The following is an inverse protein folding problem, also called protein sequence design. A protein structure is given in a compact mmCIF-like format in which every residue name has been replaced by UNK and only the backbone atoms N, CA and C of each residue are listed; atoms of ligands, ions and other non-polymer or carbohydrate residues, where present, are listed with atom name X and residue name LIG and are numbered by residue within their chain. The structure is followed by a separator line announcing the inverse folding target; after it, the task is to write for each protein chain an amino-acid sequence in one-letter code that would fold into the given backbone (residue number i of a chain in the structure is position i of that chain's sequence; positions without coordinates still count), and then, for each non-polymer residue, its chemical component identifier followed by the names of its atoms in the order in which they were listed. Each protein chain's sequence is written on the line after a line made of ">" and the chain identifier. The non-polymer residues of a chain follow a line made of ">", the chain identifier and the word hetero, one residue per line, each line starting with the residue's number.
data_IF_116051142421
#
_entry.id   IF_116051142421
#
_cell.length_a   1.000
_cell.length_b   1.000
_cell.length_c   1.000
_cell.angle_alpha   90.00
_cell.angle_beta   90.00
_cell.angle_gamma   90.00
#
_symmetry.space_group_name_H-M   'P 1'
#
loop_
_entity.id
_entity.type
_entity.pdbx_description
1 polymer ?
#
# COMPACT_ATOMS: atom_id res chain seq x y z
N UNK A 1 -23.93 2.03 7.13
CA UNK A 1 -22.94 3.70 7.52
C UNK A 1 -22.34 4.26 8.71
N UNK A 2 -23.48 4.79 9.35
CA UNK A 2 -23.23 5.16 10.75
C UNK A 2 -22.14 3.94 11.47
N UNK A 3 -22.62 3.07 11.82
CA UNK A 3 -21.41 1.96 12.37
C UNK A 3 -20.32 2.14 12.03
N UNK A 4 -19.74 1.94 10.69
CA UNK A 4 -18.34 2.10 10.08
C UNK A 4 -18.02 3.73 10.31
N UNK A 5 -19.04 4.84 10.02
CA UNK A 5 -18.43 6.71 10.57
C UNK A 5 -18.03 5.79 12.29
N UNK A 6 -18.49 5.68 13.13
CA UNK A 6 -18.43 5.69 14.36
C UNK A 6 -17.19 4.85 14.72
N UNK A 7 -16.83 3.63 14.01
CA UNK A 7 -15.19 2.96 14.30
C UNK A 7 -14.56 4.00 13.70
N UNK A 8 -14.46 4.49 12.50
CA UNK A 8 -13.55 5.64 11.87
C UNK A 8 -12.91 6.54 12.88
N UNK A 9 -14.13 7.14 13.46
CA UNK A 9 -13.76 8.03 14.58
C UNK A 9 -13.52 7.34 15.74
N UNK A 10 -13.62 6.63 16.36
CA UNK A 10 -13.35 6.28 17.80
C UNK A 10 -11.59 5.59 17.29
N UNK A 11 -11.41 4.97 16.11
CA UNK A 11 -9.89 4.76 15.41
C UNK A 11 -9.28 6.10 15.38
N UNK A 12 -9.49 7.29 14.85
CA UNK A 12 -8.96 8.72 14.59
C UNK A 12 -8.90 9.17 15.69
N UNK A 13 -9.95 9.20 16.78
CA UNK A 13 -9.36 9.54 18.23
C UNK A 13 -8.30 9.27 18.64
N UNK A 14 -8.52 7.52 18.40
CA UNK A 14 -7.04 6.84 19.56
C UNK A 14 -5.78 6.82 18.84
N UNK A 15 -5.44 6.91 17.73
CA UNK A 15 -4.54 7.37 16.78
C UNK A 15 -4.00 8.74 17.13
N UNK A 16 -4.96 9.73 17.34
CA UNK A 16 -4.60 11.57 17.48
C UNK A 16 -4.82 11.57 18.55
N UNK A 17 -4.59 10.61 19.93
CA UNK A 17 -4.84 10.97 21.34
C UNK A 17 -3.78 11.89 21.97
N UNK A 18 -4.14 13.00 22.51
CA UNK A 18 -3.56 14.14 23.14
C UNK A 18 -2.59 15.05 21.56
N UNK A 19 -3.33 14.67 20.80
CA UNK A 19 -3.10 15.58 19.66
C UNK A 19 -3.94 17.34 19.49
N UNK A 20 -3.52 18.37 19.23
CA UNK A 20 -4.01 19.71 19.12
C UNK A 20 -4.81 19.13 17.78
N UNK A 21 -6.03 19.74 17.98
CA UNK A 21 -7.15 19.83 16.87
C UNK A 21 -7.45 18.77 16.50
N UNK A 22 -7.53 17.28 16.94
CA UNK A 22 -7.61 15.71 16.46
C UNK A 22 -9.21 15.85 16.17
N UNK A 23 -9.95 16.90 16.37
CA UNK A 23 -12.01 16.85 15.99
C UNK A 23 -11.85 17.29 14.83
N UNK A 24 -11.38 18.15 14.28
CA UNK A 24 -10.83 18.54 12.91
C UNK A 24 -10.68 17.90 12.04
N UNK A 25 -9.63 16.66 12.12
CA UNK A 25 -9.07 16.01 11.34
C UNK A 25 -10.35 15.11 10.95
N UNK A 26 -10.68 14.51 12.52
CA UNK A 26 -11.94 13.34 12.28
C UNK A 26 -12.43 14.14 11.37
N UNK A 27 -13.38 15.56 11.61
CA UNK A 27 -13.83 15.70 10.48
C UNK A 27 -13.70 15.60 9.33
N UNK A 28 -12.74 16.09 9.28
CA UNK A 28 -12.15 15.98 7.37
C UNK A 28 -12.26 14.23 6.93
N UNK A 29 -12.09 13.40 7.94
CA UNK A 29 -11.81 12.21 7.29
C UNK A 29 -13.08 11.40 7.31
N UNK A 30 -13.98 11.97 8.40
CA UNK A 30 -15.34 11.67 7.72
C UNK A 30 -16.33 11.93 7.11
N UNK A 31 -15.84 13.34 6.33
CA UNK A 31 -16.42 13.99 5.04
C UNK A 31 -15.73 13.16 4.23
N UNK A 32 -14.50 12.45 3.86
CA UNK A 32 -13.67 12.05 3.09
C UNK A 32 -14.69 10.64 3.17
N UNK A 33 -15.31 9.82 4.37
CA UNK A 33 -15.88 8.68 3.85
C UNK A 33 -17.69 8.73 3.27
N UNK A 34 -17.95 10.23 3.65
CA UNK A 34 -19.01 10.56 3.36
C UNK A 34 -18.85 10.38 1.93
N UNK A 35 -18.26 11.55 1.31
CA UNK A 35 -17.95 11.54 -0.10
C UNK A 35 -17.59 9.85 -1.09
N UNK A 36 -16.83 8.91 -0.36
CA UNK A 36 -16.77 7.83 -0.89
C UNK A 36 -18.28 7.17 -0.93
N UNK A 37 -18.98 7.36 0.01
CA UNK A 37 -20.28 6.53 0.71
C UNK A 37 -20.93 7.34 -0.89
N UNK A 38 -21.58 8.50 -1.30
CA UNK A 38 -21.73 9.12 -2.01
C UNK A 38 -21.77 8.67 -3.46
N UNK A 39 -20.16 8.81 -3.83
CA UNK A 39 -19.48 8.04 -4.85
C UNK A 39 -19.54 6.36 -5.26
N UNK A 40 -19.90 5.71 -4.26
CA UNK A 40 -20.94 4.37 -4.53
C UNK A 40 -21.91 4.29 -4.92
N UNK A 41 -22.90 5.78 -4.35
CA UNK A 41 -24.20 5.75 -4.92
C UNK A 41 -24.39 6.16 -6.53
N UNK A 42 -23.23 6.80 -6.71
CA UNK A 42 -23.34 7.79 -8.05
C UNK A 42 -23.13 6.46 -8.87
N UNK A 43 -21.63 6.09 -8.61
CA UNK A 43 -21.01 4.76 -9.68
C UNK A 43 -22.47 4.04 -9.89
N UNK A 44 -22.59 3.09 -8.74
CA UNK A 44 -24.11 2.29 -8.71
C UNK A 44 -25.19 2.93 -9.44
N UNK A 45 -25.44 3.67 -9.27
CA UNK A 45 -26.66 4.42 -9.70
C UNK A 45 -26.50 5.09 -11.45
N UNK A 46 -25.61 4.80 -11.93
CA UNK A 46 -25.57 5.42 -13.44
C UNK A 46 -25.41 4.12 -14.14
N UNK A 47 -24.67 2.67 -13.60
CA UNK A 47 -24.59 1.62 -14.23
C UNK A 47 -22.88 1.70 -14.65
N UNK A 48 -22.18 2.97 -14.50
CA UNK A 48 -20.85 3.47 -14.93
C UNK A 48 -19.64 2.99 -13.79
N UNK A 49 -19.56 1.47 -14.13
CA UNK A 49 -18.21 0.79 -13.48
C UNK A 49 -16.86 1.75 -13.94
N UNK A 50 -16.42 2.68 -13.06
CA UNK A 50 -15.11 3.44 -13.23
C UNK A 50 -13.89 2.36 -13.12
N UNK A 51 -14.35 1.18 -12.80
CA UNK A 51 -13.08 0.20 -12.16
C UNK A 51 -13.05 -0.77 -13.38
N UNK A 52 -13.66 -1.27 -14.77
CA UNK A 52 -13.52 -2.53 -15.56
C UNK A 52 -14.50 -3.30 -14.92
N UNK A 53 -14.23 -4.30 -15.58
CA UNK A 53 -15.10 -5.81 -15.31
C UNK A 53 -14.73 -6.35 -13.87
N UNK A 54 -13.71 -6.32 -12.99
CA UNK A 54 -13.06 -6.68 -11.90
C UNK A 54 -13.90 -6.53 -11.23
N UNK A 55 -14.83 -5.43 -10.69
CA UNK A 55 -15.38 -5.39 -9.42
C UNK A 55 -16.61 -5.86 -9.48
N UNK A 56 -16.79 -6.26 -11.11
CA UNK A 56 -18.54 -7.21 -11.00
C UNK A 56 -18.10 -9.03 -11.27
N UNK A 57 -16.67 -9.07 -11.53
CA UNK A 57 -16.31 -10.59 -11.79
C UNK A 57 -16.14 -10.98 -9.79
N UNK A 58 -15.81 -10.13 -8.93
CA UNK A 58 -15.29 -10.31 -7.40
C UNK A 58 -16.64 -10.14 -6.99
N UNK A 59 -17.46 -9.17 -7.25
CA UNK A 59 -19.31 -9.57 -6.89
C UNK A 59 -19.93 -11.02 -7.15
N UNK A 60 -19.94 -11.24 -8.60
CA UNK A 60 -20.58 -12.73 -8.86
C UNK A 60 -19.72 -13.74 -8.00
N UNK A 61 -18.41 -14.11 -8.08
CA UNK A 61 -17.97 -15.39 -6.69
C UNK A 61 -18.17 -14.90 -5.34
N UNK A 62 -18.08 -13.67 -5.24
CA UNK A 62 -18.64 -13.55 -3.63
C UNK A 62 -19.62 -14.14 -3.45
N UNK A 63 -20.62 -14.09 -4.52
CA UNK A 63 -22.15 -14.18 -4.44
C UNK A 63 -22.19 -15.74 -4.55
N UNK A 64 -21.35 -16.73 -5.44
CA UNK A 64 -21.55 -18.19 -5.50
C UNK A 64 -21.01 -18.68 -4.23
N UNK A 65 -19.83 -18.01 -3.16
CA UNK A 65 -19.19 -18.35 -1.97
C UNK A 65 -20.36 -18.36 -1.16
N UNK A 66 -21.07 -17.17 -1.32
CA UNK A 66 -22.04 -17.26 -0.14
C UNK A 66 -23.04 -17.92 -0.02
N UNK A 67 -23.55 -18.31 -1.50
CA UNK A 67 -24.16 -19.02 -1.67
C UNK A 67 -23.61 -20.79 -1.36
N UNK A 68 -22.27 -21.31 -1.49
CA UNK A 68 -21.78 -22.36 -0.61
C UNK A 68 -22.27 -22.62 1.08
N UNK A 69 -22.17 -21.09 1.49
CA UNK A 69 -21.64 -20.92 2.99
C UNK A 69 -22.76 -21.03 3.56
N UNK A 70 -24.03 -20.57 2.72
CA UNK A 70 -25.29 -21.01 3.27
C UNK A 70 -25.93 -22.43 2.70
N UNK A 71 -25.53 -22.85 2.37
CA UNK A 71 -25.57 -24.75 1.88
C UNK A 71 -24.67 -25.49 3.03
N UNK A 72 -24.48 -24.67 3.46
CA UNK A 72 -23.58 -25.30 5.30
C UNK A 72 -21.86 -25.64 4.78
N UNK A 73 -21.97 -25.52 3.40
CA UNK A 73 -20.25 -25.78 3.20
C UNK A 73 -19.29 -25.39 4.23
N UNK A 74 -18.17 -26.05 4.88
CA UNK A 74 -17.70 -25.38 5.71
C UNK A 74 -16.40 -24.00 5.44
N UNK A 75 -15.93 -23.50 5.28
CA UNK A 75 -14.73 -22.22 4.67
C UNK A 75 -14.09 -22.88 3.82
N UNK A 76 -13.31 -23.86 5.14
CA UNK A 76 -11.90 -24.57 4.12
C UNK A 76 -12.21 -25.25 3.01
N UNK A 77 -13.87 -25.61 2.92
CA UNK A 77 -14.02 -26.48 1.61
C UNK A 77 -14.78 -25.81 0.36
N UNK A 78 -15.30 -24.11 0.88
CA UNK A 78 -15.23 -22.99 0.05
C UNK A 78 -14.58 -23.33 -1.51
N UNK A 79 -14.88 -23.52 -2.44
CA UNK A 79 -14.35 -23.47 -3.93
C UNK A 79 -14.56 -21.62 -4.45
N UNK A 80 -13.33 -21.21 -4.92
CA UNK A 80 -13.37 -19.77 -5.13
C UNK A 80 -12.02 -19.58 -5.86
N UNK A 81 -12.64 -18.51 -6.88
CA UNK A 81 -11.40 -18.39 -7.92
C UNK A 81 -10.81 -16.81 -8.03
N UNK A 82 -9.78 -16.64 -8.06
CA UNK A 82 -9.17 -15.26 -7.94
C UNK A 82 -8.39 -15.37 -6.51
N UNK A 83 -9.11 -14.67 -5.37
CA UNK A 83 -8.22 -14.48 -4.55
C UNK A 83 -9.03 -14.56 -3.42
N UNK A 84 -8.18 -14.22 -2.01
CA UNK A 84 -9.11 -14.42 -0.73
C UNK A 84 -9.94 -13.29 -0.69
N UNK A 85 -10.00 -12.00 -1.15
CA UNK A 85 -10.90 -10.89 -1.29
C UNK A 85 -12.39 -11.21 -1.40
N UNK A 86 -11.94 -12.09 -2.42
CA UNK A 86 -13.84 -12.86 -3.03
C UNK A 86 -14.39 -13.55 -1.63
N UNK A 87 -13.67 -14.70 -1.04
CA UNK A 87 -13.57 -15.22 0.07
C UNK A 87 -14.48 -14.17 1.34
N UNK A 88 -13.81 -13.45 1.41
CA UNK A 88 -13.92 -12.31 2.87
C UNK A 88 -15.57 -11.49 2.67
N UNK A 89 -15.60 -10.93 1.18
CA UNK A 89 -16.84 -10.41 0.49
C UNK A 89 -18.05 -11.37 0.42
N UNK A 90 -17.57 -13.00 0.59
CA UNK A 90 -18.65 -13.97 0.03
C UNK A 90 -19.11 -13.63 1.80
N UNK A 91 -18.66 -14.41 2.92
CA UNK A 91 -18.38 -14.47 4.02
C UNK A 91 -19.57 -13.25 4.75
N UNK A 92 -19.27 -11.84 4.15
CA UNK A 92 -20.27 -10.44 4.72
C UNK A 92 -21.14 -11.11 4.00
N UNK A 93 -21.46 -11.63 2.44
CA UNK A 93 -22.87 -11.95 1.53
C UNK A 93 -23.63 -12.65 2.51
N UNK A 94 -22.78 -13.63 3.01
CA UNK A 94 -23.41 -14.72 3.69
C UNK A 94 -24.32 -14.82 5.02
N UNK A 95 -23.36 -13.68 5.88
CA UNK A 95 -23.73 -13.19 6.91
C UNK A 95 -24.86 -11.78 6.82
N UNK A 96 -24.69 -11.42 5.97
CA UNK A 96 -25.64 -9.88 5.87
C UNK A 96 -26.40 -9.78 4.45
N UNK A 97 -26.24 -10.98 3.76
CA UNK A 97 -27.60 -10.74 2.44
C UNK A 97 -26.10 -10.56 1.49
N UNK A 98 -26.82 -10.66 0.29
CA UNK A 98 -25.37 -10.34 -0.74
C UNK A 98 -26.17 -8.62 -1.24
N UNK A 99 -25.15 -7.97 -1.00
CA UNK A 99 -25.50 -6.27 -1.12
C UNK A 99 -23.89 -5.52 -1.81
N UNK A 100 -23.89 -5.40 -3.20
CA UNK A 100 -21.96 -4.77 -3.43
C UNK A 100 -22.41 -3.15 -2.53
N UNK A 101 -23.22 -2.72 -2.31
CA UNK A 101 -22.93 -1.24 -2.04
C UNK A 101 -22.44 -1.49 -0.23
N UNK A 102 -22.75 -2.61 0.72
CA UNK A 102 -22.00 -3.09 1.76
C UNK A 102 -20.71 -3.50 1.31
N UNK A 103 -20.50 -4.29 0.59
CA UNK A 103 -19.01 -4.53 0.21
C UNK A 103 -18.34 -3.56 -0.09
N UNK A 104 -18.70 -2.58 -0.81
CA UNK A 104 -17.93 -0.81 -1.12
C UNK A 104 -17.83 -0.10 0.10
N UNK A 105 -18.65 -0.27 0.88
CA UNK A 105 -18.85 1.07 2.24
C UNK A 105 -17.54 0.05 3.23
N UNK A 106 -17.41 -1.14 3.13
CA UNK A 106 -16.29 -1.48 4.04
C UNK A 106 -15.29 -0.91 3.31
N UNK A 107 -15.11 -1.29 1.83
CA UNK A 107 -13.42 -0.75 1.32
C UNK A 107 -13.88 0.95 1.34
N UNK A 108 -14.29 1.48 1.51
CA UNK A 108 -14.05 2.72 1.80
C UNK A 108 -13.67 3.21 3.28
N UNK A 109 -14.51 2.43 4.43
CA UNK A 109 -14.14 2.19 5.73
C UNK A 109 -12.10 2.13 5.48
N UNK A 110 -11.63 0.71 5.19
CA UNK A 110 -10.82 1.19 4.99
C UNK A 110 -9.79 1.72 4.43
N UNK A 111 -10.06 2.37 3.57
CA UNK A 111 -9.66 3.51 2.56
C UNK A 111 -9.30 4.71 4.09
N UNK A 112 -10.42 5.22 4.38
CA UNK A 112 -10.63 6.14 5.69
C UNK A 112 -9.34 5.65 6.82
N UNK A 113 -9.62 4.29 6.86
CA UNK A 113 -8.67 3.95 8.18
C UNK A 113 -7.09 4.09 7.74
N UNK A 114 -6.87 3.94 6.43
CA UNK A 114 -5.55 3.71 6.15
C UNK A 114 -4.97 5.83 6.08
N UNK A 115 -6.00 6.34 5.76
CA UNK A 115 -5.45 8.03 6.09
C UNK A 115 -4.83 8.19 7.67
N UNK A 116 -5.75 7.54 8.55
CA UNK A 116 -5.72 7.85 9.63
C UNK A 116 -4.55 7.00 10.27
N UNK A 117 -4.03 6.02 9.80
CA UNK A 117 -2.84 5.39 9.76
C UNK A 117 -1.48 6.41 9.26
N UNK A 118 -1.61 6.50 8.18
CA UNK A 118 -0.79 7.32 7.37
C UNK A 118 -0.28 9.14 8.21
N UNK A 119 -1.46 8.88 8.65
CA UNK A 119 -1.21 10.38 9.95
C UNK A 119 -0.15 10.29 11.06
N UNK A 120 -0.78 8.67 11.96
CA UNK A 120 0.18 8.23 12.38
C UNK A 120 1.25 7.99 12.25
N UNK A 121 1.86 7.33 11.31
CA UNK A 121 3.18 7.09 10.72
C UNK A 121 4.16 8.60 10.76
N UNK A 122 3.38 9.33 9.93
CA UNK A 122 3.92 10.73 10.03
C UNK A 122 4.61 11.17 11.33
N UNK A 123 3.36 11.22 12.50
CA UNK A 123 3.51 11.78 13.63
C UNK A 123 4.82 11.19 14.15
N UNK A 124 4.47 9.47 14.17
CA UNK A 124 5.95 8.97 14.90
C UNK A 124 7.35 9.09 14.02
N UNK A 125 7.24 9.72 13.11
CA UNK A 125 8.36 9.73 11.94
C UNK A 125 8.94 11.46 12.92
N UNK A 126 8.20 12.14 13.64
CA UNK A 126 8.83 13.61 14.10
C UNK A 126 8.22 14.02 12.93
N UNK A 127 7.60 14.21 12.49
CA UNK A 127 6.83 15.65 11.33
C UNK A 127 6.02 15.88 11.96
N UNK A 128 5.62 17.49 12.19
CA UNK A 128 4.55 18.75 12.66
C UNK A 128 3.42 17.96 12.34
N UNK A 129 2.76 18.30 13.62
CA UNK A 129 1.32 17.49 13.37
C UNK A 129 0.66 18.59 12.24
N UNK A 130 0.62 20.01 11.97
CA UNK A 130 -0.01 20.35 10.55
C UNK A 130 0.47 19.36 9.42
N UNK A 131 1.49 19.24 9.23
CA UNK A 131 2.33 18.65 8.17
C UNK A 131 1.94 16.82 7.98
N UNK A 132 1.55 16.25 9.62
CA UNK A 132 1.68 15.17 9.40
C UNK A 132 -0.24 14.61 8.70
N UNK A 133 -1.08 15.72 9.01
CA UNK A 133 -2.32 15.84 8.75
C UNK A 133 -2.75 16.07 7.31
N UNK A 134 -1.57 16.93 6.79
CA UNK A 134 -1.70 17.12 5.22
C UNK A 134 -1.08 16.15 4.90
N UNK A 135 -0.40 15.53 4.95
CA UNK A 135 -0.19 14.20 4.35
C UNK A 135 -1.22 13.40 4.31
N UNK A 136 -2.21 13.21 5.95
CA UNK A 136 -3.33 12.28 5.62
C UNK A 136 -4.29 12.94 4.79
N UNK A 137 -5.04 13.91 4.73
CA UNK A 137 -5.79 14.53 3.99
C UNK A 137 -5.20 14.65 2.52
N UNK A 138 -4.01 14.48 2.30
CA UNK A 138 -3.47 14.51 0.86
C UNK A 138 -4.17 13.24 0.45
N UNK A 139 -3.61 12.31 1.05
CA UNK A 139 -3.86 11.08 1.01
C UNK A 139 -5.30 10.34 0.42
N UNK A 140 -6.65 11.19 1.43
CA UNK A 140 -7.33 11.06 1.69
C UNK A 140 -8.44 11.30 0.43
N UNK A 141 -8.13 12.67 0.15
CA UNK A 141 -8.69 13.29 -1.21
C UNK A 141 -8.02 13.02 -2.60
N UNK A 142 -6.73 12.16 -2.58
CA UNK A 142 -6.38 11.70 -4.44
C UNK A 142 -7.19 10.99 -4.94
N UNK A 143 -7.55 11.42 -6.20
CA UNK A 143 -9.04 10.75 -7.04
C UNK A 143 -8.74 9.17 -7.11
N UNK A 144 -7.41 8.87 -6.88
CA UNK A 144 -7.13 7.30 -7.35
C UNK A 144 -7.39 6.56 -6.17
N UNK A 145 -6.92 7.31 -4.76
CA UNK A 145 -8.05 6.65 -3.75
C UNK A 145 -9.09 6.29 -3.70
N UNK A 146 -10.19 7.59 -4.10
CA UNK A 146 -11.54 7.48 -4.30
C UNK A 146 -12.00 6.52 -5.04
N UNK A 147 -11.57 6.44 -6.05
CA UNK A 147 -11.90 5.65 -7.44
C UNK A 147 -11.88 4.19 -7.08
N UNK A 148 -10.21 3.85 -6.92
CA UNK A 148 -10.29 2.37 -6.67
C UNK A 148 -10.57 2.01 -5.02
N UNK A 149 -10.77 2.62 -4.22
CA UNK A 149 -11.29 1.78 -2.89
C UNK A 149 -12.39 2.21 -3.00
N UNK A 150 -13.58 2.71 -3.73
CA UNK A 150 -15.18 2.38 -3.55
C UNK A 150 -16.00 1.58 -4.23
N UNK A 151 -15.05 1.13 -4.90
CA UNK A 151 -15.66 -0.67 -5.71
C UNK A 151 -15.68 -1.60 -4.86
N UNK A 152 -16.20 -2.79 -5.18
CA UNK A 152 -15.81 -4.14 -5.17
C UNK A 152 -14.66 -4.74 -5.49
N UNK A 153 -13.45 -4.26 -5.02
CA UNK A 153 -12.32 -4.48 -5.43
C UNK A 153 -10.89 -5.12 -4.07
N UNK A 154 -10.09 -5.58 -4.22
CA UNK A 154 -9.26 -5.91 -3.11
C UNK A 154 -8.29 -4.46 -2.77
N UNK A 155 -8.35 -3.31 -3.62
CA UNK A 155 -7.24 -2.53 -3.37
C UNK A 155 -7.43 -1.66 -2.15
N UNK A 156 -8.35 -1.47 -1.79
CA UNK A 156 -8.65 -0.72 -0.51
C UNK A 156 -8.15 -1.66 0.68
N UNK A 157 -8.32 -2.82 0.76
CA UNK A 157 -7.50 -3.63 1.52
C UNK A 157 -6.09 -4.00 1.43
N UNK A 158 -5.81 -3.49 0.25
CA UNK A 158 -3.75 -3.85 0.26
C UNK A 158 -3.56 -2.65 0.97
N UNK A 159 -4.05 -1.50 0.07
CA UNK A 159 -3.68 0.36 0.84
C UNK A 159 -3.39 0.10 2.45
N UNK A 160 -4.73 -0.28 2.76
CA UNK A 160 -4.91 -0.67 4.46
C UNK A 160 -3.59 -1.45 4.80
N UNK A 161 -3.46 -2.62 4.57
CA UNK A 161 -2.06 -3.74 4.68
C UNK A 161 -1.04 -2.88 4.84
N UNK A 162 -0.58 -2.27 3.64
CA UNK A 162 0.61 -1.79 3.73
C UNK A 162 0.99 -0.67 4.25
N UNK A 163 -0.05 0.68 4.86
CA UNK A 163 0.32 1.12 5.68
C UNK A 163 0.50 0.46 6.88
N UNK A 164 -0.70 -0.14 7.40
CA UNK A 164 -0.68 -0.29 9.26
C UNK A 164 0.43 -1.51 9.00
N UNK A 165 0.68 -1.95 8.04
CA UNK A 165 1.79 -3.20 8.74
C UNK A 165 3.50 -1.85 8.66
N UNK A 166 3.57 -1.04 8.14
CA UNK A 166 4.78 0.00 7.88
C UNK A 166 4.77 0.68 9.60
N UNK A 167 2.83 1.42 10.09
CA UNK A 167 2.81 2.19 11.13
C UNK A 167 2.90 1.05 12.27
N UNK A 168 2.83 -0.26 12.37
CA UNK A 168 3.48 -1.47 13.21
C UNK A 168 5.14 -1.32 13.82
N UNK A 169 5.73 -1.44 12.41
CA UNK A 169 7.17 -1.53 11.94
C UNK A 169 7.73 -0.28 12.61
N UNK A 170 7.18 0.88 12.44
CA UNK A 170 7.76 1.89 13.11
C UNK A 170 7.51 2.01 14.35
N UNK A 171 6.24 1.68 15.06
CA UNK A 171 5.90 1.58 16.40
C UNK A 171 7.20 0.95 17.05
N UNK A 172 7.58 -0.51 16.66
CA UNK A 172 8.27 -1.50 17.06
C UNK A 172 9.94 -1.09 16.79
N UNK A 173 10.01 -0.22 16.43
CA UNK A 173 11.25 0.39 15.90
C UNK A 173 11.88 1.18 17.07
N UNK A 174 10.60 2.27 17.06
CA UNK A 174 10.80 3.62 17.57
C UNK A 174 10.55 3.69 19.67
N UNK A 175 9.62 2.22 19.65
CA UNK A 175 9.24 2.27 20.89
C UNK A 175 10.33 1.55 21.98
N UNK A 176 11.12 2.16 22.54
CA UNK A 176 12.45 1.35 23.10
C UNK A 176 11.93 0.65 24.35
N UNK A 177 10.97 1.66 25.14
CA UNK A 177 10.67 1.34 26.62
C UNK A 177 9.53 0.26 26.78
N UNK A 178 8.61 -0.69 25.56
CA UNK A 178 7.95 -1.89 25.40
C UNK A 178 8.64 -2.88 26.25
N UNK A 179 7.73 -3.68 26.91
CA UNK A 179 7.98 -4.99 27.68
C UNK A 179 8.12 -6.24 26.33
N UNK A 180 8.93 -6.97 26.69
CA UNK A 180 9.34 -7.66 25.54
C UNK A 180 7.95 -8.50 25.21
N UNK A 181 6.94 -8.94 26.03
CA UNK A 181 5.89 -9.51 25.33
C UNK A 181 4.76 -8.36 24.80
N UNK A 182 5.15 -7.18 24.40
CA UNK A 182 4.73 -6.16 24.01
C UNK A 182 5.04 -5.91 22.29
N UNK A 183 6.17 -5.92 22.44
CA UNK A 183 6.98 -6.57 21.17
C UNK A 183 6.81 -7.48 20.21
N UNK A 184 6.98 -8.36 20.74
CA UNK A 184 6.35 -10.21 20.68
C UNK A 184 4.64 -10.19 19.85
N UNK A 185 4.18 -9.24 20.51
CA UNK A 185 2.66 -9.01 20.60
C UNK A 185 2.62 -8.55 18.78
N UNK A 186 3.15 -6.93 19.11
CA UNK A 186 3.41 -6.56 17.81
C UNK A 186 3.75 -6.88 16.67
N UNK A 187 5.03 -7.68 16.81
CA UNK A 187 5.27 -8.85 15.71
C UNK A 187 4.69 -9.91 14.87
N UNK A 188 3.87 -10.75 15.92
CA UNK A 188 3.15 -11.70 15.62
C UNK A 188 2.03 -11.20 14.96
N UNK A 189 1.41 -9.91 15.47
CA UNK A 189 0.42 -8.86 14.72
C UNK A 189 1.00 -8.19 13.27
N UNK A 190 2.53 -8.58 13.02
CA UNK A 190 3.01 -8.32 11.60
C UNK A 190 3.05 -9.02 10.80
N UNK A 191 3.85 -10.15 11.15
CA UNK A 191 3.29 -11.52 10.21
C UNK A 191 2.23 -12.09 10.02
N UNK A 192 1.24 -11.86 11.18
CA UNK A 192 -0.48 -12.15 10.79
C UNK A 192 -0.87 -11.08 9.49
N UNK A 193 -0.34 -10.11 9.39
CA UNK A 193 -0.63 -8.88 8.53
C UNK A 193 -0.20 -9.46 7.03
N UNK A 194 1.45 -9.62 7.24
CA UNK A 194 1.83 -10.35 5.99
C UNK A 194 1.34 -11.36 5.46
N UNK A 195 0.88 -12.32 6.45
CA UNK A 195 0.20 -13.56 5.72
C UNK A 195 -1.07 -13.16 4.94
N UNK A 196 -1.67 -12.22 5.94
CA UNK A 196 -3.13 -11.78 4.67
C UNK A 196 -2.76 -11.15 3.67
N UNK A 197 -2.05 -9.98 3.69
CA UNK A 197 -1.03 -9.58 2.39
C UNK A 197 -0.96 -10.45 1.27
N UNK A 198 -0.38 -11.84 1.64
CA UNK A 198 -0.14 -12.41 0.95
C UNK A 198 -1.87 -12.96 -0.05
N UNK A 199 -2.30 -13.58 0.87
CA UNK A 199 -3.98 -13.84 0.48
C UNK A 199 -4.54 -13.14 -0.76
N UNK A 200 -4.20 -11.73 -0.67
CA UNK A 200 -5.02 -10.83 -1.70
C UNK A 200 -4.08 -10.85 -2.86
N UNK A 201 -2.57 -10.57 -2.36
CA UNK A 201 -1.65 -10.20 -3.64
C UNK A 201 -0.39 -11.32 -3.09
N UNK A 202 -0.24 -12.80 -4.39
CA UNK A 202 1.32 -12.93 -3.48
C UNK A 202 2.78 -12.45 -3.76
N UNK A 203 2.96 -11.70 -4.38
CA UNK A 203 4.12 -10.52 -4.61
C UNK A 203 4.36 -9.74 -3.19
N UNK A 204 3.64 -9.45 -2.37
CA UNK A 204 3.61 -8.66 -1.58
C UNK A 204 4.32 -9.28 -0.15
N UNK A 205 4.40 -10.41 -0.36
CA UNK A 205 5.37 -11.47 0.34
C UNK A 205 6.63 -11.09 0.41
N UNK A 206 7.27 -10.23 -0.87
CA UNK A 206 8.47 -10.13 -1.20
C UNK A 206 8.71 -8.85 -1.58
N UNK A 207 7.83 -8.20 -1.46
CA UNK A 207 7.61 -6.71 -1.38
C UNK A 207 8.10 -6.08 -0.26
N UNK A 208 7.22 -6.66 0.60
CA UNK A 208 7.56 -6.50 2.45
C UNK A 208 8.72 -7.23 2.76
N UNK A 209 9.12 -8.24 2.47
CA UNK A 209 10.33 -8.99 2.75
C UNK A 209 11.33 -8.77 2.60
N UNK A 210 11.46 -8.05 1.13
CA UNK A 210 12.74 -6.65 1.18
C UNK A 210 12.78 -5.65 1.87
N UNK A 211 11.83 -5.10 2.10
CA UNK A 211 11.77 -4.08 2.78
C UNK A 211 11.59 -3.85 4.29
N UNK A 212 11.19 -5.13 4.36
CA UNK A 212 11.30 -5.45 6.23
C UNK A 212 12.67 -5.66 7.06
N UNK A 213 13.50 -6.73 5.56
CA UNK A 213 15.05 -7.27 5.78
C UNK A 213 15.63 -6.18 5.98
N UNK A 214 15.71 -4.90 4.65
CA UNK A 214 16.23 -3.83 5.18
C UNK A 214 16.26 -3.18 6.62
N UNK A 215 15.44 -2.80 6.56
CA UNK A 215 14.52 -2.20 7.62
C UNK A 215 15.65 -2.77 9.04
N UNK A 216 15.46 -4.06 9.08
CA UNK A 216 15.71 -4.61 10.31
C UNK A 216 17.39 -4.69 10.32
N UNK A 217 18.20 -4.76 9.15
CA UNK A 217 19.60 -4.75 8.57
C UNK A 217 19.78 -3.52 9.25
N UNK A 218 19.58 -2.68 8.70
CA UNK A 218 20.22 -1.13 9.09
C UNK A 218 19.58 -0.80 10.72
N UNK A 219 18.47 -0.90 11.48
CA UNK A 219 18.66 -1.43 12.64
C UNK A 219 19.41 -1.99 13.36
N UNK A 220 20.29 -3.51 12.86
CA UNK A 220 20.99 -3.30 13.56
C UNK A 220 22.41 -3.22 13.44
N UNK A 221 22.47 -2.54 12.27
CA UNK A 221 24.52 -2.01 12.17
C UNK A 221 24.17 -0.88 13.00
N UNK A 222 22.88 0.08 13.32
CA UNK A 222 22.93 1.25 13.63
C UNK A 222 22.94 1.11 15.56
N UNK A 223 22.32 0.22 15.80
CA UNK A 223 21.91 0.08 17.23
C UNK A 223 22.42 -1.28 18.41
N UNK A 224 23.04 -2.16 17.22
CA UNK A 224 23.61 -3.54 17.84
C UNK A 224 22.93 -4.10 18.92
N UNK A 225 21.25 -3.56 18.47
CA UNK A 225 20.14 -4.13 19.34
C UNK A 225 19.80 -5.75 18.92
N UNK A 226 20.27 -6.14 19.60
CA UNK A 226 19.48 -7.65 19.85
C UNK A 226 19.28 -8.94 18.70
N UNK A 227 19.47 -10.11 19.15
CA UNK A 227 19.08 -11.70 18.23
C UNK A 227 17.48 -11.35 18.32
N UNK A 228 17.03 -10.69 18.82
CA UNK A 228 15.21 -10.99 18.57
C UNK A 228 15.44 -10.30 16.87
N UNK A 229 15.55 -9.03 16.55
CA UNK A 229 15.57 -8.72 15.18
C UNK A 229 16.41 -9.80 14.28
N UNK A 230 17.14 -10.08 14.67
CA UNK A 230 18.09 -11.45 13.93
C UNK A 230 17.00 -12.63 13.64
N UNK A 231 16.41 -12.71 14.70
CA UNK A 231 15.54 -13.91 14.68
C UNK A 231 14.21 -13.66 14.12
N UNK A 232 13.92 -12.85 14.48
CA UNK A 232 13.08 -11.69 13.23
C UNK A 232 13.33 -11.55 11.92
N UNK A 233 14.55 -11.40 11.60
CA UNK A 233 15.26 -11.27 10.10
C UNK A 233 14.83 -13.11 9.38
N UNK A 234 15.29 -13.79 10.23
CA UNK A 234 15.23 -15.38 9.98
C UNK A 234 13.87 -15.87 10.17
N UNK A 235 12.83 -14.97 10.42
CA UNK A 235 11.79 -16.01 10.38
C UNK A 235 11.11 -14.99 9.02
N UNK A 236 11.37 -13.89 9.32
CA UNK A 236 10.74 -13.56 7.87
C UNK A 236 11.54 -13.72 6.30
N UNK A 237 12.45 -14.60 6.69
CA UNK A 237 13.30 -15.43 5.64
C UNK A 237 12.57 -16.91 5.38
N UNK A 238 12.68 -17.24 6.81
CA UNK A 238 11.91 -18.65 6.33
C UNK A 238 10.78 -18.44 6.11
N UNK A 239 9.55 -17.51 6.19
CA UNK A 239 7.91 -17.56 5.77
C UNK A 239 8.40 -17.12 4.33
N UNK A 240 9.62 -16.53 3.78
CA UNK A 240 9.53 -16.10 2.32
C UNK A 240 9.60 -17.56 2.00
N UNK A 241 10.88 -18.24 1.89
CA UNK A 241 11.28 -19.36 1.46
C UNK A 241 10.07 -20.37 1.37
N UNK A 242 9.53 -20.67 2.40
CA UNK A 242 8.17 -21.55 2.93
C UNK A 242 7.26 -20.94 1.62
N UNK A 243 6.71 -19.48 2.17
CA UNK A 243 6.01 -19.17 1.07
C UNK A 243 6.09 -19.66 -0.19
N UNK A 244 7.71 -19.20 -0.87
CA UNK A 244 8.28 -19.62 -2.34
C UNK A 244 7.46 -21.01 -2.71
N UNK A 245 7.87 -21.90 -1.75
CA UNK A 245 7.13 -23.50 -2.07
C UNK A 245 5.45 -23.76 -2.11
N UNK A 246 4.76 -22.78 -1.35
CA UNK A 246 3.57 -22.74 -1.59
C UNK A 246 3.07 -22.43 -2.10
N UNK A 247 3.53 -21.18 -3.16
CA UNK A 247 3.26 -19.86 -4.27
C UNK A 247 3.32 -21.05 -5.23
N UNK A 248 4.59 -21.72 -5.21
CA UNK A 248 5.10 -22.22 -6.64
C UNK A 248 3.96 -23.57 -6.78
N UNK A 249 3.51 -24.42 -5.79
CA UNK A 249 2.46 -24.96 -5.73
C UNK A 249 0.86 -24.09 -6.37
N UNK A 250 0.84 -23.43 -5.47
CA UNK A 250 -0.81 -22.59 -5.41
C UNK A 250 -0.70 -22.08 -6.92
N UNK A 251 0.04 -21.69 -8.15
CA UNK A 251 0.49 -20.88 -9.28
C UNK A 251 -0.04 -22.07 -9.84
N UNK A 252 0.36 -23.41 -9.72
CA UNK A 252 0.13 -24.68 -10.27
C UNK A 252 -1.29 -24.51 -10.24
N UNK A 253 -1.64 -24.32 -9.07
CA UNK A 253 -3.42 -25.22 -9.36
C UNK A 253 -4.27 -23.69 -9.62
N UNK A 254 -3.59 -22.98 -9.77
CA UNK A 254 -3.98 -21.50 -10.73
C UNK A 254 -4.10 -21.64 -12.04
N UNK A 255 -3.23 -22.12 -12.42
CA UNK A 255 -2.73 -22.53 -13.95
C UNK A 255 -3.77 -23.27 -14.17
N UNK A 256 -4.10 -24.38 -13.39
CA UNK A 256 -4.60 -25.84 -13.89
C UNK A 256 -6.36 -25.31 -13.84
N UNK A 257 -6.88 -24.44 -13.20
CA UNK A 257 -8.26 -23.98 -12.91
C UNK A 257 -8.22 -23.22 -13.95
N UNK A 258 -7.04 -22.19 -14.56
CA UNK A 258 -7.26 -21.00 -15.75
C UNK A 258 -7.54 -21.41 -17.01
N UNK A 259 -6.87 -22.61 -17.19
CA UNK A 259 -6.70 -23.64 -17.82
C UNK A 259 -7.99 -24.63 -18.82
N UNK A 260 -8.41 -24.80 -17.65
CA UNK A 260 -9.59 -26.13 -17.54
C UNK A 260 -10.78 -25.85 -18.52
N UNK A 261 -10.83 -23.95 -18.69
CA UNK A 261 -11.49 -23.11 -20.14
C UNK A 261 -11.10 -23.48 -22.16
N UNK A 262 -9.62 -23.81 -21.61
CA UNK A 262 -9.32 -24.37 -23.03
C UNK A 262 -8.40 -25.31 -23.25
N UNK A 263 -9.22 -26.60 -23.34
CA UNK A 263 -7.85 -27.44 -24.25
C UNK A 263 -6.78 -28.20 -23.34
N UNK A 264 -7.15 -29.29 -23.17
CA UNK A 264 -5.78 -30.60 -23.18
C UNK A 264 -4.63 -30.55 -23.23
N UNK A 265 -3.54 -30.78 -22.01
CA UNK A 265 -2.10 -30.94 -22.20
C UNK A 265 -1.54 -30.48 -20.91
N UNK A 266 -1.41 -31.57 -20.04
CA UNK A 266 -0.78 -31.58 -19.05
C UNK A 266 0.67 -31.29 -19.00
N UNK A 267 1.31 -31.29 -20.30
CA UNK A 267 2.77 -31.22 -20.63
C UNK A 267 3.47 -29.98 -20.73
N UNK A 268 2.40 -28.95 -20.32
CA UNK A 268 2.99 -27.81 -20.67
C UNK A 268 3.30 -26.55 -19.68
N UNK A 269 3.59 -27.22 -18.09
CA UNK A 269 3.47 -26.21 -17.54
C UNK A 269 4.62 -25.39 -16.80
N UNK A 270 5.70 -26.47 -17.30
CA UNK A 270 6.85 -25.56 -16.88
C UNK A 270 8.05 -24.64 -18.26
N UNK A 271 6.84 -25.16 -19.54
CA UNK A 271 7.16 -24.52 -20.67
C UNK A 271 6.35 -22.70 -20.88
N UNK A 272 5.38 -22.95 -19.99
CA UNK A 272 4.17 -22.03 -19.55
C UNK A 272 5.40 -20.95 -18.71
N UNK A 273 6.09 -21.74 -17.22
CA UNK A 273 6.48 -20.86 -16.63
C UNK A 273 7.95 -20.07 -17.17
N UNK A 274 8.63 -20.94 -18.11
CA UNK A 274 9.81 -19.89 -18.83
C UNK A 274 9.07 -19.40 -19.52
N UNK A 275 8.09 -19.65 -20.75
CA UNK A 275 7.15 -18.56 -21.29
C UNK A 275 7.49 -17.21 -20.40
N UNK A 276 6.16 -17.22 -19.50
CA UNK A 276 6.41 -16.26 -18.30
C UNK A 276 7.59 -16.06 -18.05
N UNK A 277 8.49 -16.53 -17.69
CA UNK A 277 9.65 -15.69 -17.12
C UNK A 277 10.70 -15.39 -18.22
N UNK A 278 10.63 -15.93 -19.66
CA UNK A 278 11.12 -15.27 -20.76
C UNK A 278 10.55 -14.06 -20.95
N UNK A 279 9.37 -13.54 -21.11
CA UNK A 279 8.54 -12.44 -21.63
C UNK A 279 8.73 -11.49 -20.43
N UNK A 280 9.38 -12.14 -19.11
CA UNK A 280 9.50 -11.13 -18.22
C UNK A 280 11.09 -10.71 -18.17
N UNK A 281 12.07 -11.90 -18.89
CA UNK A 281 13.25 -10.90 -19.22
C UNK A 281 13.58 -10.63 -20.77
N UNK A 282 12.22 -11.04 -21.82
CA UNK A 282 12.71 -10.27 -22.63
C UNK A 282 12.08 -8.60 -22.73
N UNK A 283 11.41 -8.00 -21.90
CA UNK A 283 11.27 -6.73 -21.62
C UNK A 283 12.23 -5.81 -21.29
N UNK A 284 11.99 -4.75 -21.62
CA UNK A 284 13.07 -4.02 -21.66
C UNK A 284 12.29 -3.47 -20.00
N UNK A 285 13.52 -3.33 -19.08
CA UNK A 285 13.50 -3.15 -17.47
C UNK A 285 13.27 -1.70 -17.88
N UNK A 286 14.36 -0.83 -18.28
CA UNK A 286 14.23 0.72 -18.01
C UNK A 286 12.65 1.01 -18.47
N UNK A 287 12.47 0.67 -20.27
CA UNK A 287 10.87 1.26 -20.28
C UNK A 287 9.74 0.69 -19.69
N UNK A 288 9.45 -0.84 -18.84
CA UNK A 288 8.52 -1.13 -17.98
C UNK A 288 8.85 0.05 -16.86
N UNK A 289 9.82 0.42 -16.25
CA UNK A 289 10.16 1.17 -14.89
C UNK A 289 10.04 2.47 -15.50
N UNK A 290 9.87 3.30 -16.57
CA UNK A 290 9.81 4.70 -17.33
C UNK A 290 8.42 4.48 -16.89
N UNK A 291 7.56 3.19 -17.52
CA UNK A 291 6.06 3.55 -18.08
C UNK A 291 5.80 3.44 -16.70
N UNK A 292 5.90 2.66 -15.82
CA UNK A 292 5.27 2.81 -14.29
C UNK A 292 5.16 4.34 -13.10
N UNK A 293 6.39 4.72 -13.77
CA UNK A 293 6.78 6.19 -13.31
C UNK A 293 5.60 7.26 -13.89
N UNK A 294 5.92 7.44 -15.29
CA UNK A 294 5.25 8.28 -15.85
C UNK A 294 3.75 8.27 -16.87
N UNK A 295 3.61 6.97 -16.62
CA UNK A 295 1.97 6.93 -17.26
C UNK A 295 0.92 6.78 -16.55
N UNK A 296 -0.19 7.21 -17.16
CA UNK A 296 -0.87 7.19 -18.05
C UNK A 296 -0.14 8.76 -18.67
N UNK A 297 0.51 9.41 -19.91
CA UNK A 297 1.35 10.55 -19.60
C UNK A 297 -0.20 11.68 -20.35
N UNK A 298 0.03 12.87 -19.99
CA UNK A 298 -1.21 13.92 -19.87
C UNK A 298 -2.16 13.62 -21.18
N UNK A 299 -1.39 13.58 -22.10
CA UNK A 299 -2.14 13.58 -23.52
C UNK A 299 -2.39 11.45 -23.61
N UNK A 300 -2.40 10.88 -22.98
CA UNK A 300 -2.99 9.59 -23.10
C UNK A 300 -3.90 9.16 -22.22
N UNK A 301 -4.08 10.02 -21.25
CA UNK A 301 -5.52 9.66 -20.55
C UNK A 301 -6.73 10.00 -21.15
N UNK A 302 -7.09 10.57 -22.37
CA UNK A 302 -8.58 10.56 -22.79
C UNK A 302 -8.29 9.29 -23.40
N UNK A 303 -7.73 8.67 -23.81
CA UNK A 303 -8.02 7.44 -24.20
C UNK A 303 -7.65 6.02 -23.33
N UNK A 304 -7.54 6.35 -22.03
CA UNK A 304 -7.70 5.12 -21.14
C UNK A 304 -9.41 4.61 -21.35
N UNK A 305 -9.39 3.43 -21.68
CA UNK A 305 -10.74 3.03 -21.75
C UNK A 305 -11.77 3.19 -21.03
N UNK A 306 -11.49 3.12 -19.65
CA UNK A 306 -12.37 3.48 -18.41
C UNK A 306 -13.15 4.57 -18.06
N UNK A 307 -12.25 5.91 -18.93
CA UNK A 307 -12.67 7.35 -18.68
C UNK A 307 -13.04 8.12 -19.89
N UNK A 308 -12.50 7.41 -21.21
CA UNK A 308 -12.79 7.69 -22.41
C UNK A 308 -14.09 8.33 -22.29
N UNK A 309 -14.11 9.43 -23.30
CA UNK A 309 -15.70 10.29 -23.76
C UNK A 309 -16.15 11.13 -22.00
N UNK A 310 -15.85 10.83 -21.29
CA UNK A 310 -15.83 11.47 -19.57
C UNK A 310 -14.88 12.54 -19.66
N UNK A 311 -15.81 14.03 -20.04
CA UNK A 311 -14.42 15.27 -19.80
C UNK A 311 -14.11 15.38 -17.93
N UNK A 312 -14.60 14.90 -17.30
CA UNK A 312 -14.88 15.47 -16.15
C UNK A 312 -13.52 14.64 -15.32
N UNK A 313 -13.48 13.19 -15.61
CA UNK A 313 -13.01 11.94 -15.32
C UNK A 313 -11.53 12.16 -15.85
N UNK A 314 -11.18 12.59 -17.02
CA UNK A 314 -9.78 12.99 -18.08
C UNK A 314 -9.39 14.28 -17.05
N UNK A 315 -10.11 15.35 -16.82
CA UNK A 315 -9.44 16.54 -15.91
C UNK A 315 -9.65 15.84 -15.06
N UNK A 316 -9.97 14.81 -14.05
CA UNK A 316 -9.45 14.91 -12.77
C UNK A 316 -8.09 13.66 -12.77
N UNK A 317 -8.52 12.87 -13.83
CA UNK A 317 -6.91 12.30 -13.60
C UNK A 317 -5.86 12.81 -14.47
N UNK A 318 -5.80 13.93 -14.68
CA UNK A 318 -4.55 14.65 -15.36
C UNK A 318 -4.03 15.48 -14.10
N UNK A 319 -5.03 16.40 -13.38
CA UNK A 319 -4.77 16.98 -12.56
C UNK A 319 -3.80 16.16 -11.46
N UNK A 320 -4.56 14.84 -10.87
CA UNK A 320 -3.65 13.54 -10.24
C UNK A 320 -2.44 13.77 -11.17
N UNK A 321 -2.51 13.27 -12.23
CA UNK A 321 -0.95 13.33 -12.72
C UNK A 321 0.44 14.49 -12.06
N UNK A 322 -0.56 15.59 -12.61
CA UNK A 322 0.55 16.71 -12.31
C UNK A 322 0.57 16.60 -11.19
N UNK A 323 0.02 16.14 -10.00
CA UNK A 323 0.45 15.97 -8.13
C UNK A 323 1.14 14.83 -8.12
N UNK A 324 0.84 13.66 -9.16
CA UNK A 324 2.17 13.05 -9.15
C UNK A 324 3.54 12.89 -9.11
N UNK A 325 4.05 14.23 -10.59
CA UNK A 325 5.03 14.43 -10.76
C UNK A 325 5.56 14.95 -9.97
N UNK A 326 4.96 16.02 -9.45
CA UNK A 326 5.16 16.83 -7.90
C UNK A 326 5.43 15.94 -7.29
N UNK A 327 4.80 15.45 -6.48
CA UNK A 327 5.04 14.41 -5.49
C UNK A 327 6.50 13.53 -5.55
N UNK A 328 7.07 13.36 -6.81
CA UNK A 328 7.92 12.74 -7.07
C UNK A 328 9.22 13.27 -6.92
N UNK A 329 8.85 14.45 -7.77
CA UNK A 329 10.24 15.44 -7.40
C UNK A 329 10.51 15.68 -6.23
N UNK A 330 9.52 16.37 -5.40
CA UNK A 330 9.73 16.40 -3.47
C UNK A 330 10.19 15.50 -2.94
N UNK A 331 10.21 14.21 -3.20
CA UNK A 331 10.07 13.15 -2.82
C UNK A 331 11.64 12.77 -2.55
N UNK A 332 12.17 13.13 -3.87
CA UNK A 332 13.61 12.99 -3.88
C UNK A 332 14.67 13.44 -3.14
N UNK A 333 13.94 14.63 -2.45
CA UNK A 333 14.62 15.11 -1.17
C UNK A 333 14.67 14.32 -0.10
N UNK A 334 13.56 13.75 0.00
CA UNK A 334 13.20 12.89 1.47
C UNK A 334 14.19 12.03 1.52
N UNK A 335 14.08 10.83 -0.04
CA UNK A 335 15.02 10.06 -0.09
C UNK A 335 16.44 10.22 0.16
N UNK A 336 16.88 11.04 -0.76
CA UNK A 336 18.65 12.02 -0.36
C UNK A 336 18.84 11.72 1.32
N UNK A 337 17.68 12.71 1.46
CA UNK A 337 17.72 12.41 3.56
C UNK A 337 17.65 11.63 4.41
N UNK A 338 17.26 10.12 3.88
CA UNK A 338 16.89 9.18 4.80
C UNK A 338 17.94 8.71 4.38
N UNK A 339 18.78 8.18 3.14
CA UNK A 339 20.22 7.98 2.72
C UNK A 339 21.03 8.49 3.42
N UNK A 340 21.18 9.71 3.51
CA UNK A 340 22.57 10.79 4.46
C UNK A 340 22.16 9.96 5.95
N UNK A 341 20.63 9.95 6.54
CA UNK A 341 20.54 9.71 7.58
C UNK A 341 21.04 8.20 8.12
N UNK A 342 20.75 7.60 6.74
CA UNK A 342 21.13 6.28 7.33
C UNK A 342 19.45 5.89 8.33
N UNK A 343 18.65 6.29 8.20
CA UNK A 343 17.30 5.72 8.61
C UNK A 343 16.80 4.69 8.27
N UNK A 344 16.67 3.38 9.56
CA UNK A 344 17.00 2.03 9.08
C UNK A 344 14.67 1.95 8.28
N UNK A 345 13.89 2.67 9.46
CA UNK A 345 12.43 2.76 8.74
C UNK A 345 12.63 2.75 7.43
N UNK A 346 13.27 4.43 7.20
CA UNK A 346 12.94 5.06 6.04
C UNK A 346 13.40 4.54 4.69
N UNK A 347 14.64 3.90 5.19
CA UNK A 347 15.33 2.89 4.39
C UNK A 347 14.87 1.52 4.21
N UNK A 348 14.27 1.16 4.86
CA UNK A 348 12.93 -0.15 4.50
C UNK A 348 11.66 -0.19 3.60
N UNK A 349 11.27 0.99 3.83
CA UNK A 349 9.78 1.99 3.22
C UNK A 349 10.31 1.94 1.93
N UNK A 350 11.58 3.01 1.46
CA UNK A 350 12.44 2.40 0.39
C UNK A 350 12.76 1.62 -0.53
N UNK A 351 13.57 0.58 0.24
CA UNK A 351 13.08 -0.57 -0.63
C UNK A 351 12.18 -1.45 -0.52
N UNK A 352 10.54 -1.21 -0.02
CA UNK A 352 9.64 -1.51 -0.30
C UNK A 352 9.26 -1.18 -1.86
N UNK A 353 9.06 0.35 -1.97
CA UNK A 353 8.27 0.71 -2.58
C UNK A 353 9.30 0.62 -4.08
N UNK A 354 10.32 0.38 -3.74
CA UNK A 354 11.18 0.43 -5.58
C UNK A 354 10.77 -1.02 -5.76
N UNK A 355 11.39 -2.31 -4.87
CA UNK A 355 10.62 -3.58 -4.98
C UNK A 355 9.09 -3.70 -5.75
N UNK A 356 8.15 -2.98 -5.10
CA UNK A 356 6.97 -2.90 -5.09
C UNK A 356 7.11 -2.59 -6.86
N UNK A 357 7.36 -1.55 -7.15
CA UNK A 357 7.55 -0.63 -8.19
C UNK A 357 8.22 -1.89 -9.38
N UNK A 358 8.93 -2.31 -8.81
CA UNK A 358 9.54 -2.82 -10.04
C UNK A 358 8.99 -4.77 -10.13
N UNK A 359 7.77 -4.74 -9.47
CA UNK A 359 7.45 -5.98 -9.62
C UNK A 359 6.26 -5.79 -10.36
N UNK A 360 5.27 -4.24 -9.94
CA UNK A 360 4.45 -4.06 -11.21
C UNK A 360 4.70 -4.08 -12.52
N UNK A 361 5.86 -2.94 -12.39
CA UNK A 361 6.29 -2.63 -13.72
C UNK A 361 6.66 -3.63 -14.73
N UNK A 362 7.20 -4.72 -14.24
CA UNK A 362 7.66 -6.64 -14.88
C UNK A 362 6.03 -6.73 -15.68
N UNK A 363 5.23 -7.01 -13.95
CA UNK A 363 4.01 -7.80 -14.59
C UNK A 363 2.81 -6.89 -15.13
N UNK A 364 3.35 -5.51 -15.27
CA UNK A 364 1.78 -5.03 -16.11
C UNK A 364 2.19 -4.95 -17.82
N UNK A 365 1.37 -5.25 -18.31
CA UNK A 365 1.41 -5.06 -19.69
C UNK A 365 1.19 -3.99 -20.82
N UNK A 366 2.00 -3.38 -19.92
CA UNK A 366 2.10 -1.90 -20.74
C UNK A 366 0.81 -1.08 -21.17
N UNK A 367 0.03 -1.24 -20.32
CA UNK A 367 -1.06 -0.74 -20.38
C UNK A 367 -0.97 0.37 -19.48
N UNK A 368 -1.58 1.75 -19.87
CA UNK A 368 -1.64 3.02 -19.15
C UNK A 368 -2.12 2.95 -17.92
N UNK A 369 -3.71 2.38 -17.77
CA UNK A 369 -4.82 2.05 -16.71
C UNK A 369 -3.99 0.88 -15.94
N UNK A 370 -3.09 0.03 -16.29
CA UNK A 370 -2.67 -0.80 -14.96
C UNK A 370 -1.24 0.07 -14.52
N UNK A 371 -0.96 0.42 -14.85
CA UNK A 371 0.41 1.77 -14.23
C UNK A 371 -0.02 2.09 -13.24
N UNK A 372 -1.51 3.35 -13.83
CA UNK A 372 -1.86 4.52 -12.98
C UNK A 372 -2.77 3.12 -11.57
N UNK A 373 -2.95 2.16 -11.57
CA UNK A 373 -3.84 1.51 -10.74
C UNK A 373 -2.98 1.10 -9.79
N UNK A 374 -1.94 0.28 -10.44
CA UNK A 374 -0.75 -0.27 -8.95
C UNK A 374 -0.21 0.36 -8.63
N UNK A 375 0.35 2.06 -9.20
CA UNK A 375 1.27 3.25 -8.79
C UNK A 375 0.30 3.62 -7.46
N UNK A 376 -0.81 3.30 -7.53
CA UNK A 376 -1.78 4.06 -5.79
C UNK A 376 -1.17 3.55 -4.66
N UNK A 377 -1.17 2.20 -4.70
CA UNK A 377 -0.17 1.65 -3.24
C UNK A 377 0.49 1.79 -3.21
N UNK A 378 1.93 2.60 -3.67
CA UNK A 378 2.73 3.26 -3.18
C UNK A 378 3.03 4.87 -3.14
N UNK A 379 1.85 5.37 -3.27
CA UNK A 379 1.41 6.81 -2.86
C UNK A 379 1.57 7.31 -1.35
N UNK A 380 0.90 6.25 -0.78
CA UNK A 380 1.07 6.71 0.99
C UNK A 380 2.46 6.69 1.41
N UNK A 381 3.08 5.48 0.81
CA UNK A 381 3.93 5.35 1.49
C UNK A 381 5.42 6.61 0.57
N UNK A 382 5.19 6.92 -0.46
CA UNK A 382 5.91 7.80 -1.24
C UNK A 382 5.35 9.26 -0.63
N UNK A 383 4.36 9.48 0.00
CA UNK A 383 4.04 10.87 0.13
C UNK A 383 5.01 11.06 1.76
N UNK A 384 5.23 9.70 2.50
CA UNK A 384 6.17 10.22 3.60
C UNK A 384 7.77 10.80 3.50
N UNK A 385 8.05 10.72 1.96
CA UNK A 385 9.13 11.28 1.89
C UNK A 385 9.28 12.50 0.84
N UNK A 386 7.57 13.23 0.98
CA UNK A 386 7.67 14.31 0.28
C UNK A 386 8.12 15.40 1.23
N UNK A 387 9.28 15.60 1.96
CA UNK A 387 9.68 16.75 2.41
C UNK A 387 11.07 17.15 2.31
N UNK A 388 10.93 18.52 1.62
CA UNK A 388 12.64 19.05 0.72
C UNK A 388 13.36 19.89 2.14
N UNK A 389 12.20 19.73 3.12
CA UNK A 389 13.16 20.83 3.88
C UNK A 389 14.42 20.24 4.97
N UNK A 390 14.24 18.81 5.87
CA UNK A 390 14.99 18.39 6.16
C UNK A 390 16.82 17.96 5.37
N UNK A 391 16.37 17.85 4.01
CA UNK A 391 17.15 17.38 3.51
C UNK A 391 18.11 19.12 3.01
N UNK A 392 17.80 19.81 3.29
CA UNK A 392 18.53 21.72 3.24
C UNK A 392 19.09 21.89 4.51
N UNK A 393 18.31 21.70 5.27
CA UNK A 393 18.78 21.62 6.70
C UNK A 393 20.07 20.97 6.79
N UNK A 394 19.70 19.93 6.18
CA UNK A 394 21.17 18.55 6.57
C UNK A 394 22.23 19.52 5.83
N UNK A 395 22.18 20.20 4.44
CA UNK A 395 23.28 20.52 3.52
C UNK A 395 23.61 21.78 4.01
N UNK A 396 22.95 22.26 4.78
CA UNK A 396 23.15 24.00 5.67
C UNK A 396 24.08 23.10 6.30
N UNK A 397 23.90 22.59 7.52
CA UNK A 397 24.70 21.60 8.21
C UNK A 397 26.38 21.41 8.23
N UNK A 398 26.53 20.88 6.92
CA UNK A 398 27.56 20.44 6.62
C UNK A 398 28.48 21.37 6.27
N UNK A 399 27.87 22.60 5.09
CA UNK A 399 28.57 23.45 4.41
C UNK A 399 29.15 23.99 6.08
N UNK A 400 28.69 24.36 6.98
CA UNK A 400 28.74 25.38 7.90
C UNK A 400 29.89 24.59 8.90
N UNK A 401 29.86 23.22 8.96
CA UNK A 401 31.30 22.43 9.67
C UNK A 401 31.91 22.50 8.83
N UNK A 402 31.79 22.26 7.13
CA UNK A 402 32.73 22.48 6.34
C UNK A 402 33.90 23.60 6.24
N UNK A 403 33.37 25.16 6.84
CA UNK A 403 34.32 26.12 6.70
C UNK A 403 35.24 26.06 7.44
N UNK A 404 36.36 26.45 7.16
CA UNK A 404 37.99 26.28 7.83
C UNK A 404 37.54 27.39 9.20
N UNK A 405 36.96 28.38 8.85
CA UNK A 405 36.82 29.87 9.56
C UNK A 405 35.78 29.85 11.00
N UNK A 406 35.00 28.57 10.90
CA UNK A 406 34.44 28.64 12.37
C UNK A 406 35.37 27.70 13.82
N UNK A 407 36.72 27.76 13.45
CA UNK A 407 37.16 26.83 14.42
C UNK A 407 38.64 28.45 14.79
N UNK A 408 38.21 29.51 14.36
CA UNK A 408 39.17 30.04 14.87
C UNK A 408 38.84 31.24 15.28
N UNK A 409 37.81 31.42 16.41
CA UNK A 409 37.14 32.31 17.00
C UNK A 409 37.08 32.55 18.33
N UNK A 410 37.45 31.20 18.89
CA UNK A 410 37.78 30.94 20.24
C UNK A 410 39.31 30.72 21.17
N UNK A 411 40.05 31.32 20.86
CA UNK A 411 41.48 31.44 21.16
C UNK A 411 41.94 33.17 21.33
N UNK A 412 40.86 33.86 22.24
CA UNK A 412 41.62 35.42 22.60
C UNK A 412 40.63 35.87 23.66
N UNK A 413 40.76 36.07 25.03
CA UNK A 413 40.74 37.00 25.99
C UNK A 413 40.66 36.50 26.99
N UNK A 414 41.81 35.51 27.31
CA UNK A 414 41.90 35.83 29.02
C UNK A 414 43.32 36.62 29.71
N UNK A 415 43.02 38.33 29.63
CA UNK A 415 44.15 38.95 30.83
C UNK A 415 42.94 39.59 31.15
#
# INVERSE_FOLDING_TARGET
>A
MLTLMALTAIVGFLILKNKPGRWWFVAIAELALICRFIFVFVIYANGTEYSGTDGLLYHQIAKDIAIQLQSGTPLWKVRYEYTWYTVLTGIQYAIFGVNRYAASFVNAFFSVLSGYFLTGTALNLGFSVKKSRLIGIVYLFIPSMIVWTTDTRKESMIFFLIILIWYMTLRVIRQRDWSISRQCLYILTICLLLWLSTLLRIYMLYTFGGGLFICLLFCFLKTKRNMIFVFLSAVLITCCIVSFTTVRHNMRDYHALTMDRSTEGDENLDEEIDSILNTIMSKNIPNSINGFLTKPHLEEVPFIPDIAGNPFAITVVRIEMILWYICMIVSVFGIMYALIKWDPYLLGLLAFIVSYGLINALISENVADTYYRYRAAIVAPLLLFADYRPFFAKIKDLLMTASPDAKSGDNSIML
#
